data_IF_708814756216
#
_entry.id   IF_708814756216
#
_cell.length_a   1.000
_cell.length_b   1.000
_cell.length_c   1.000
_cell.angle_alpha   90.00
_cell.angle_beta   90.00
_cell.angle_gamma   90.00
#
_symmetry.space_group_name_H-M   'P 1'
#
loop_
_entity.id
_entity.type
_entity.pdbx_description
1 polymer ?
#
# COMPACT_ATOMS: atom_id res chain seq x y z
N UNK A 1 17.63 11.56 10.86
CA UNK A 1 17.04 10.33 11.76
C UNK A 1 18.41 9.28 12.13
N UNK A 2 18.95 9.09 13.21
CA UNK A 2 20.08 8.43 13.46
C UNK A 2 19.07 6.90 14.19
N UNK A 3 18.11 6.58 13.60
CA UNK A 3 17.58 5.38 14.01
C UNK A 3 18.68 3.75 13.11
N UNK A 4 19.09 3.11 14.10
CA UNK A 4 20.33 2.19 13.58
C UNK A 4 18.77 0.96 13.05
N UNK A 5 18.12 1.13 11.78
CA UNK A 5 17.57 0.49 10.85
C UNK A 5 18.55 -0.44 10.37
N UNK A 6 18.18 -1.42 10.54
CA UNK A 6 18.48 -2.59 9.30
C UNK A 6 17.28 -2.93 8.19
N UNK A 7 17.94 -2.26 7.46
CA UNK A 7 17.11 -2.59 5.92
C UNK A 7 16.69 -4.02 5.36
N UNK A 8 17.57 -4.81 5.82
CA UNK A 8 17.19 -6.03 5.75
C UNK A 8 15.95 -6.69 6.21
N UNK A 9 15.73 -6.13 7.36
CA UNK A 9 14.34 -6.34 8.31
C UNK A 9 13.66 -5.78 7.76
N UNK A 10 13.47 -4.93 6.57
CA UNK A 10 12.26 -4.15 6.17
C UNK A 10 12.00 -5.08 4.55
N UNK A 11 9.83 -5.11 5.32
CA UNK A 11 9.46 -5.14 4.04
C UNK A 11 8.64 -4.25 3.39
N UNK A 12 9.18 -3.33 2.54
CA UNK A 12 8.49 -2.07 1.86
C UNK A 12 6.73 -3.11 1.08
N UNK A 13 6.15 -2.20 1.02
CA UNK A 13 4.46 -2.35 0.43
C UNK A 13 4.01 -1.17 -0.11
N UNK A 14 3.56 -1.35 -1.14
CA UNK A 14 2.24 -0.78 -1.40
C UNK A 14 0.88 -1.48 -1.91
N UNK A 15 -0.21 -1.53 -1.95
CA UNK A 15 -1.31 -1.71 -2.34
C UNK A 15 -2.54 -0.73 -3.01
N UNK A 16 -2.93 -1.72 -4.23
CA UNK A 16 -4.03 -0.97 -5.11
C UNK A 16 -5.19 -1.59 -4.79
N UNK A 17 -6.37 -0.85 -4.77
CA UNK A 17 -7.82 -1.53 -4.41
C UNK A 17 -9.08 -0.46 -5.37
N UNK A 18 -9.29 -1.41 -5.80
CA UNK A 18 -11.19 -0.97 -6.66
C UNK A 18 -12.11 -1.19 -5.65
N UNK A 19 -13.39 -0.69 -6.24
CA UNK A 19 -14.77 -0.73 -5.72
C UNK A 19 -14.85 -2.39 -6.27
N UNK A 20 -15.69 -2.80 -5.39
CA UNK A 20 -16.01 -4.47 -5.21
C UNK A 20 -16.49 -5.13 -6.42
N UNK A 21 -17.51 -3.84 -6.70
CA UNK A 21 -18.07 -4.06 -7.96
C UNK A 21 -18.04 -2.76 -9.07
N UNK A 22 -17.61 -2.92 -10.52
CA UNK A 22 -17.77 -1.88 -11.61
C UNK A 22 -18.88 -0.50 -11.32
N UNK A 23 -20.18 -1.12 -11.48
CA UNK A 23 -21.32 0.07 -11.12
C UNK A 23 -21.92 -0.10 -9.81
N UNK A 24 -22.09 0.98 -9.31
CA UNK A 24 -23.06 1.44 -7.77
C UNK A 24 -24.27 0.17 -7.96
N UNK A 25 -25.08 0.39 -9.01
CA UNK A 25 -26.29 -0.87 -9.51
C UNK A 25 -25.67 -2.22 -9.07
N UNK A 26 -24.49 -2.68 -9.30
CA UNK A 26 -24.18 -4.09 -9.19
C UNK A 26 -24.23 -4.16 -7.46
N UNK A 27 -24.01 -3.51 -6.75
CA UNK A 27 -24.52 -3.65 -5.34
C UNK A 27 -25.52 -4.22 -5.13
N UNK A 28 -25.95 -4.84 -3.81
CA UNK A 28 -26.85 -5.13 -3.35
C UNK A 28 -27.83 -3.76 -2.40
N UNK A 29 -29.39 -3.64 -2.42
CA UNK A 29 -30.06 -2.35 -1.45
C UNK A 29 -29.00 -1.88 -0.35
N UNK A 30 -29.07 -3.20 0.58
CA UNK A 30 -28.55 -2.94 1.48
C UNK A 30 -26.64 -2.06 1.90
N UNK A 31 -25.96 -2.51 0.62
CA UNK A 31 -24.74 -2.10 0.39
C UNK A 31 -25.24 -0.69 -0.62
N UNK A 32 -26.05 -0.51 -0.86
CA UNK A 32 -26.09 1.00 -1.36
C UNK A 32 -26.33 1.75 -0.72
N UNK A 33 -27.00 1.63 0.45
CA UNK A 33 -27.52 2.53 1.45
C UNK A 33 -26.55 2.24 2.06
N UNK A 34 -25.16 1.27 2.79
CA UNK A 34 -24.70 1.83 3.92
C UNK A 34 -23.46 2.66 3.34
N UNK A 35 -23.09 2.38 1.64
CA UNK A 35 -22.15 3.73 1.13
C UNK A 35 -22.72 4.90 1.32
N UNK A 36 -23.54 5.15 1.06
CA UNK A 36 -24.39 6.78 0.99
C UNK A 36 -24.42 7.22 2.38
N UNK A 37 -24.20 6.03 3.82
CA UNK A 37 -24.43 6.34 5.12
C UNK A 37 -22.70 6.86 5.06
N UNK A 38 -21.87 5.90 5.16
CA UNK A 38 -20.29 5.86 5.58
C UNK A 38 -20.04 6.82 4.45
N UNK A 39 -20.19 7.07 3.75
CA UNK A 39 -19.86 8.40 2.64
C UNK A 39 -19.79 9.92 2.89
N UNK A 40 -21.31 9.90 3.51
CA UNK A 40 -21.92 11.27 3.54
C UNK A 40 -20.70 12.39 4.02
N UNK A 41 -19.86 12.16 4.30
CA UNK A 41 -18.84 13.41 5.54
C UNK A 41 -17.92 13.56 4.04
N UNK A 42 -17.32 13.17 3.27
CA UNK A 42 -16.41 13.26 1.61
C UNK A 42 -17.68 13.77 0.91
N UNK A 43 -18.67 13.34 0.72
CA UNK A 43 -19.95 13.61 -0.44
C UNK A 43 -20.25 15.34 -0.29
N UNK A 44 -20.45 15.60 1.19
CA UNK A 44 -21.32 16.78 1.44
C UNK A 44 -22.40 17.17 0.83
N UNK A 45 -23.19 16.14 0.46
CA UNK A 45 -24.25 16.56 -0.34
C UNK A 45 -24.22 17.54 -1.81
N UNK A 46 -23.06 17.05 -2.22
CA UNK A 46 -23.07 17.74 -3.54
C UNK A 46 -22.44 16.73 -4.64
N UNK A 47 -22.76 15.70 -4.53
CA UNK A 47 -22.65 14.34 -5.25
C UNK A 47 -23.73 12.82 -4.67
N UNK A 48 -24.23 12.65 -5.35
CA UNK A 48 -24.83 11.31 -4.90
C UNK A 48 -23.78 10.14 -4.57
N UNK A 49 -24.56 9.36 -3.83
CA UNK A 49 -23.15 7.84 -3.30
C UNK A 49 -23.30 7.18 -5.18
N UNK A 50 -23.81 7.52 -6.08
CA UNK A 50 -23.22 6.68 -7.22
C UNK A 50 -22.41 7.32 -8.32
N UNK A 51 -22.83 8.76 -7.58
CA UNK A 51 -21.71 9.67 -8.63
C UNK A 51 -20.37 9.14 -8.03
N UNK A 52 -20.28 9.28 -6.82
CA UNK A 52 -18.92 9.06 -5.49
C UNK A 52 -18.86 7.51 -5.59
N UNK A 53 -19.31 6.80 -6.43
CA UNK A 53 -18.65 5.08 -6.23
C UNK A 53 -17.58 5.01 -6.37
N UNK A 54 -17.18 5.53 -7.99
CA UNK A 54 -15.68 5.49 -8.23
C UNK A 54 -14.54 5.38 -7.02
N UNK A 55 -14.94 5.93 -6.12
CA UNK A 55 -14.00 6.18 -5.12
C UNK A 55 -14.09 5.44 -3.67
N UNK A 56 -14.87 4.00 -4.16
CA UNK A 56 -15.09 3.34 -3.41
C UNK A 56 -14.19 2.19 -2.67
N UNK A 57 -12.96 2.29 -3.55
CA UNK A 57 -11.83 1.65 -3.46
C UNK A 57 -11.05 2.00 -2.77
N UNK A 58 -11.28 3.08 -1.73
CA UNK A 58 -10.66 3.73 -0.55
C UNK A 58 -11.62 3.06 0.65
N UNK A 59 -12.50 2.58 0.93
CA UNK A 59 -13.27 1.85 1.69
C UNK A 59 -13.05 0.33 1.62
N UNK A 60 -12.10 -0.61 2.63
CA UNK A 60 -12.43 -2.14 2.37
C UNK A 60 -13.27 -2.98 3.02
N UNK A 61 -14.38 -1.87 3.08
CA UNK A 61 -16.07 -2.75 3.02
C UNK A 61 -16.39 -2.55 1.74
N UNK A 62 -16.07 -1.40 0.74
CA UNK A 62 -16.66 -1.69 -0.65
C UNK A 62 -15.59 -1.48 -1.62
N UNK A 63 -14.75 -1.81 -1.43
CA UNK A 63 -13.30 -2.10 -2.09
C UNK A 63 -12.60 -3.70 -2.45
N UNK A 64 -11.88 -3.78 -2.90
CA UNK A 64 -11.21 -4.94 -2.88
C UNK A 64 -9.86 -5.04 -3.27
N UNK A 65 -8.51 -5.48 -2.84
CA UNK A 65 -7.33 -5.58 -3.47
C UNK A 65 -7.44 -6.28 -4.55
N UNK A 66 -6.55 -5.63 -5.66
CA UNK A 66 -6.27 -6.15 -6.78
C UNK A 66 -4.74 -6.53 -6.99
N UNK A 67 -4.11 -5.98 -6.34
CA UNK A 67 -2.45 -5.93 -6.13
C UNK A 67 -2.12 -5.73 -5.13
N UNK A 68 -1.25 -6.18 -4.61
CA UNK A 68 0.35 -6.25 -3.44
C UNK A 68 1.21 -6.19 -3.78
N UNK A 69 1.99 -5.18 -3.74
CA UNK A 69 3.53 -4.87 -4.32
C UNK A 69 4.14 -4.99 -3.09
N UNK A 70 5.62 -5.76 -2.87
CA UNK A 70 6.22 -6.08 -2.13
C UNK A 70 8.04 -5.61 -2.43
N UNK A 71 8.77 -5.22 -1.40
CA UNK A 71 9.93 -5.02 -2.20
C UNK A 71 10.78 -5.36 -0.71
N UNK A 72 12.32 -5.74 -0.92
CA UNK A 72 13.00 -6.03 0.45
C UNK A 72 14.62 -5.54 -0.12
N UNK A 73 15.82 -5.45 0.45
CA UNK A 73 16.99 -5.52 0.42
C UNK A 73 17.37 -6.99 0.90
N UNK A 74 18.44 -7.15 -0.31
CA UNK A 74 19.42 -8.23 -0.38
C UNK A 74 20.69 -7.88 0.16
N UNK A 75 21.84 -8.41 0.65
CA UNK A 75 23.76 -7.72 0.68
C UNK A 75 23.55 -6.17 1.33
N UNK A 76 22.65 -5.77 2.04
CA UNK A 76 22.53 -4.01 2.04
C UNK A 76 23.57 -3.73 2.16
N UNK A 77 24.80 -3.99 2.63
CA UNK A 77 25.97 -3.60 3.21
C UNK A 77 27.15 -3.83 2.58
N UNK A 78 26.71 -4.50 1.31
CA UNK A 78 27.57 -4.68 -0.12
C UNK A 78 27.52 -4.04 -0.81
N UNK A 79 28.56 -4.33 -2.14
CA UNK A 79 28.53 -3.86 -3.32
C UNK A 79 27.84 -4.66 -4.42
N UNK A 80 27.45 -6.12 -3.32
CA UNK A 80 26.19 -7.06 -4.38
C UNK A 80 24.56 -6.23 -3.83
N UNK A 81 24.59 -5.34 -3.36
CA UNK A 81 23.22 -4.68 -2.65
C UNK A 81 22.06 -4.80 -4.13
N UNK A 82 21.20 -5.64 -3.20
CA UNK A 82 19.51 -5.40 -4.29
C UNK A 82 18.45 -5.09 -3.65
N UNK A 83 18.05 -4.26 -4.47
CA UNK A 83 16.45 -4.95 -3.78
C UNK A 83 15.35 -5.23 -4.57
N UNK A 84 15.28 -6.37 -4.42
CA UNK A 84 13.84 -7.15 -5.06
C UNK A 84 12.77 -7.12 -4.91
N UNK A 85 11.74 -7.04 -5.78
CA UNK A 85 10.43 -6.62 -6.07
C UNK A 85 9.41 -8.08 -6.61
N UNK A 86 8.54 -8.00 -5.97
CA UNK A 86 7.60 -8.52 -6.04
C UNK A 86 5.99 -8.57 -5.93
N UNK A 87 4.84 -8.75 -7.16
CA UNK A 87 3.59 -8.84 -6.89
C UNK A 87 2.89 -9.97 -7.26
N UNK A 88 1.77 -9.50 -5.76
CA UNK A 88 0.81 -10.68 -5.49
C UNK A 88 -0.60 -9.91 -6.71
N UNK A 89 -1.12 -10.03 -7.13
CA UNK A 89 -2.65 -9.69 -8.28
C UNK A 89 -3.15 -11.01 -8.97
N UNK A 90 -4.48 -10.57 -9.03
CA UNK A 90 -5.77 -11.29 -9.72
C UNK A 90 -6.80 -11.70 -8.55
N UNK A 91 -7.25 -12.69 -7.94
CA UNK A 91 -8.01 -13.24 -7.36
C UNK A 91 -7.75 -12.67 -5.37
N UNK A 92 -8.68 -11.56 -4.94
CA UNK A 92 -7.97 -11.10 -3.77
C UNK A 92 -8.06 -12.24 -2.73
N UNK A 93 -8.88 -13.37 -2.69
CA UNK A 93 -8.74 -14.30 -1.76
C UNK A 93 -7.01 -14.83 -1.94
N UNK A 94 -6.65 -15.23 -2.88
CA UNK A 94 -5.11 -15.63 -3.16
C UNK A 94 -4.57 -15.14 -2.90
N UNK A 95 -4.20 -13.60 -3.73
CA UNK A 95 -3.50 -12.34 -3.25
C UNK A 95 -3.23 -12.32 -1.82
N UNK A 96 -4.19 -12.27 -0.79
CA UNK A 96 -3.93 -12.23 0.77
C UNK A 96 -3.33 -13.09 1.37
N UNK A 97 -3.68 -14.87 1.45
CA UNK A 97 -3.31 -15.79 1.38
C UNK A 97 -1.64 -16.00 1.22
N UNK A 98 -0.86 -15.15 0.02
CA UNK A 98 0.21 -15.89 -0.43
C UNK A 98 0.84 -14.32 0.59
N UNK A 99 0.38 -13.38 0.15
CA UNK A 99 1.04 -12.34 0.93
C UNK A 99 1.06 -12.70 2.44
N UNK A 100 -0.05 -13.12 3.33
CA UNK A 100 0.25 -14.15 4.62
C UNK A 100 1.38 -15.23 4.53
N UNK A 101 1.48 -16.15 3.67
CA UNK A 101 2.62 -16.57 3.25
C UNK A 101 3.60 -16.39 3.79
N UNK A 102 4.01 -14.97 2.90
CA UNK A 102 5.26 -14.34 2.79
C UNK A 102 5.62 -13.96 4.23
N UNK A 103 4.53 -13.13 4.93
CA UNK A 103 4.34 -12.50 6.04
C UNK A 103 5.25 -13.60 7.15
N UNK A 104 4.11 -14.85 6.81
CA UNK A 104 4.67 -16.12 8.24
C UNK A 104 5.88 -16.60 7.88
N UNK A 105 6.70 -16.42 6.54
CA UNK A 105 7.73 -17.53 6.32
C UNK A 105 8.55 -16.62 6.33
N UNK A 106 8.30 -15.51 5.74
CA UNK A 106 9.69 -14.93 5.54
C UNK A 106 10.20 -13.56 6.51
N UNK A 107 9.09 -12.46 6.74
CA UNK A 107 8.91 -11.76 7.46
C UNK A 107 7.95 -11.66 9.37
N UNK A 108 8.48 -13.15 9.38
CA UNK A 108 7.59 -13.19 11.09
C UNK A 108 8.67 -12.77 12.63
N UNK A 109 9.84 -12.41 12.03
CA UNK A 109 10.92 -12.17 13.18
C UNK A 109 10.41 -10.98 14.13
N UNK A 110 10.26 -11.22 15.25
CA UNK A 110 10.32 -9.42 15.90
C UNK A 110 10.87 -8.35 15.33
N UNK A 111 11.91 -8.56 14.81
CA UNK A 111 12.94 -7.48 14.47
C UNK A 111 12.50 -7.09 12.88
N UNK A 112 11.60 -8.11 12.08
CA UNK A 112 10.82 -7.55 10.61
C UNK A 112 9.86 -6.36 10.65
N UNK A 113 10.29 -5.79 10.07
CA UNK A 113 8.96 -4.67 9.65
C UNK A 113 8.39 -4.06 8.71
N UNK A 114 7.15 -4.04 8.39
CA UNK A 114 6.33 -3.66 7.15
C UNK A 114 6.61 -2.06 7.08
N UNK A 115 6.74 -1.54 5.66
CA UNK A 115 7.04 0.09 5.41
C UNK A 115 6.12 -0.18 4.42
N UNK A 116 5.52 1.38 4.29
CA UNK A 116 4.71 1.85 3.47
C UNK A 116 4.55 3.59 3.25
N UNK A 117 3.43 4.13 2.43
CA UNK A 117 3.59 5.40 2.55
C UNK A 117 2.10 5.39 3.16
N UNK A 118 2.08 6.11 3.92
CA UNK A 118 0.01 6.46 4.69
C UNK A 118 0.06 4.82 5.11
N UNK A 119 0.63 3.59 5.10
CA UNK A 119 0.13 2.23 5.70
C UNK A 119 -0.41 2.05 6.86
N UNK A 120 -0.52 3.58 7.87
CA UNK A 120 -0.53 2.76 9.09
C UNK A 120 -1.83 3.42 9.56
N UNK A 121 -2.31 4.34 8.44
CA UNK A 121 -3.66 5.20 7.77
C UNK A 121 -4.52 4.15 7.02
N UNK A 122 -3.67 3.47 5.78
CA UNK A 122 -4.38 2.74 4.80
C UNK A 122 -4.05 1.92 4.60
N UNK A 123 -3.01 1.18 4.02
CA UNK A 123 -2.52 -0.16 3.84
C UNK A 123 -2.42 -1.42 4.57
N UNK A 124 -1.95 -1.01 5.72
CA UNK A 124 -1.99 -2.36 6.47
C UNK A 124 -3.23 -2.58 7.79
N UNK A 125 -4.49 -1.44 7.73
CA UNK A 125 -5.66 -1.77 8.04
C UNK A 125 -6.86 -1.99 7.25
N UNK A 126 -6.37 -1.80 6.38
CA UNK A 126 -7.27 -2.39 4.36
C UNK A 126 -7.05 -3.94 4.57
N UNK A 127 -5.60 -4.40 4.41
CA UNK A 127 -5.05 -5.46 4.12
C UNK A 127 -6.05 -6.29 5.79
N UNK A 128 -5.72 -6.17 6.45
CA UNK A 128 -6.37 -6.49 7.57
C UNK A 128 -8.12 -6.97 8.05
N UNK A 129 -8.31 -5.83 7.34
CA UNK A 129 -10.13 -5.81 6.95
C UNK A 129 -10.87 -6.72 5.74
N UNK A 130 -9.91 -6.50 4.78
CA UNK A 130 -10.08 -7.62 3.94
C UNK A 130 -9.60 -8.89 4.02
N UNK A 131 -8.89 -9.25 4.66
CA UNK A 131 -8.35 -11.07 5.31
C UNK A 131 -9.57 -11.13 6.19
N UNK A 132 -9.62 -10.21 7.29
CA UNK A 132 -11.24 -10.71 8.24
C UNK A 132 -12.36 -10.74 7.01
N UNK A 133 -12.83 -9.96 6.14
CA UNK A 133 -14.42 -10.11 5.41
C UNK A 133 -13.76 -11.26 4.96
N UNK A 134 -12.93 -12.00 4.53
CA UNK A 134 -12.74 -13.25 3.83
C UNK A 134 -12.19 -14.37 4.88
N UNK A 135 -12.35 -14.21 6.34
CA UNK A 135 -12.32 -15.08 7.24
C UNK A 135 -10.72 -15.85 7.12
N UNK A 136 -10.06 -14.79 6.87
CA UNK A 136 -8.62 -15.11 6.63
C UNK A 136 -7.83 -15.21 8.14
N UNK A 137 -7.21 -15.70 8.40
CA UNK A 137 -6.32 -15.38 9.61
C UNK A 137 -5.15 -14.66 9.70
N UNK A 138 -5.31 -13.21 10.18
CA UNK A 138 -4.23 -12.58 10.61
C UNK A 138 -3.08 -13.14 10.77
N UNK A 139 -2.07 -12.40 10.15
CA UNK A 139 -0.39 -12.89 10.49
C UNK A 139 -0.24 -12.08 11.40
N UNK A 140 0.31 -12.58 12.52
CA UNK A 140 0.85 -11.92 13.94
C UNK A 140 1.57 -10.21 13.44
N UNK A 141 2.09 -10.22 12.77
CA UNK A 141 2.61 -8.61 11.74
C UNK A 141 1.38 -7.21 11.49
N UNK A 142 0.09 -8.31 10.95
CA UNK A 142 -0.62 -7.38 10.83
C UNK A 142 -2.07 -7.04 11.76
N UNK A 143 -1.84 -8.61 12.77
CA UNK A 143 -2.45 -8.31 14.09
C UNK A 143 -2.20 -7.31 14.95
N UNK A 144 -2.79 -6.25 14.78
CA UNK A 144 -3.05 -4.90 15.77
C UNK A 144 -3.52 -4.98 17.02
N UNK A 145 -4.53 -5.77 17.36
CA UNK A 145 -5.33 -5.70 18.23
C UNK A 145 -4.81 -5.45 19.66
N UNK A 146 -5.24 -4.70 20.88
CA UNK A 146 -4.87 -4.16 21.79
C UNK A 146 -3.45 -3.54 21.81
N UNK A 147 -3.00 -3.61 20.98
CA UNK A 147 -1.44 -2.63 20.85
C UNK A 147 -1.15 -0.59 20.63
N UNK A 148 -0.64 -0.45 21.56
CA UNK A 148 -0.84 0.83 21.41
C UNK A 148 0.13 1.44 20.01
N UNK A 149 -0.42 2.77 19.32
CA UNK A 149 0.33 2.92 18.66
C UNK A 149 1.76 2.99 18.52
N UNK A 150 2.35 2.78 19.68
CA UNK A 150 4.60 3.41 19.90
C UNK A 150 4.70 1.47 20.07
N UNK A 151 3.42 0.70 20.06
CA UNK A 151 4.26 -0.98 20.24
C UNK A 151 4.15 -1.59 18.59
N UNK A 152 3.20 -0.55 17.93
CA UNK A 152 3.28 -1.04 16.23
C UNK A 152 4.87 -0.46 15.36
N UNK A 153 5.30 -2.11 15.56
CA UNK A 153 6.62 -1.58 15.09
C UNK A 153 7.15 -1.28 13.42
N UNK A 154 5.60 -1.05 12.52
CA UNK A 154 5.75 -0.68 11.28
C UNK A 154 6.39 1.08 10.95
N UNK A 155 7.00 0.93 9.54
CA UNK A 155 7.47 2.31 9.78
C UNK A 155 6.29 2.98 8.62
N UNK A 156 6.01 4.59 8.67
CA UNK A 156 5.63 4.51 7.68
C UNK A 156 6.27 5.92 7.64
N UNK A 157 6.45 6.51 6.08
CA UNK A 157 7.13 7.30 5.47
C UNK A 157 6.43 8.59 5.34
N UNK A 158 4.93 8.57 5.24
CA UNK A 158 4.15 9.98 5.79
C UNK A 158 4.81 10.33 7.06
N UNK A 159 4.69 9.35 7.93
CA UNK A 159 4.38 10.00 9.17
C UNK A 159 6.15 10.72 9.83
N UNK A 160 6.88 9.74 9.65
CA UNK A 160 8.46 9.62 9.46
C UNK A 160 8.79 11.15 8.70
N UNK A 161 7.97 11.77 7.65
CA UNK A 161 7.98 13.27 7.14
C UNK A 161 7.34 14.49 7.85
N UNK A 162 6.38 13.82 8.73
CA UNK A 162 5.81 14.49 10.02
C UNK A 162 6.53 15.72 10.71
N UNK A 163 7.38 15.11 10.98
CA UNK A 163 8.61 15.92 11.73
C UNK A 163 7.79 16.50 12.94
N UNK A 164 6.32 16.15 13.49
CA UNK A 164 5.42 16.33 14.86
C UNK A 164 4.55 17.46 14.30
N UNK A 165 4.60 17.60 12.60
CA UNK A 165 3.09 18.10 12.48
C UNK A 165 2.46 17.32 11.99
N UNK A 166 0.86 17.47 12.30
CA UNK A 166 -0.36 16.60 12.14
C UNK A 166 -1.30 17.35 11.01
N UNK A 167 -0.67 18.47 10.45
CA UNK A 167 -1.48 19.29 9.79
C UNK A 167 -2.05 18.86 8.32
N UNK A 168 -1.06 17.86 7.96
CA UNK A 168 -1.21 17.96 6.11
C UNK A 168 -0.65 16.60 5.56
N UNK A 169 -1.64 15.71 5.24
CA UNK A 169 -0.93 14.80 3.99
C UNK A 169 -0.58 15.52 3.05
N UNK A 170 0.81 14.79 3.01
CA UNK A 170 1.71 14.93 1.84
C UNK A 170 2.11 13.55 0.79
N UNK A 171 1.15 13.93 -0.15
CA UNK A 171 1.94 12.45 -1.17
C UNK A 171 3.18 11.98 -1.80
N UNK A 172 3.26 10.71 -2.15
CA UNK A 172 4.58 10.21 -2.20
C UNK A 172 5.00 10.77 -3.83
N UNK A 173 3.94 10.98 -4.67
CA UNK A 173 4.59 11.56 -5.98
C UNK A 173 4.83 13.10 -5.11
N UNK A 174 4.26 14.04 -3.87
CA UNK A 174 5.21 15.35 -3.89
C UNK A 174 6.27 14.92 -3.48
N UNK A 175 6.17 14.02 -2.42
CA UNK A 175 7.67 13.54 -1.76
C UNK A 175 8.65 13.46 -2.52
N UNK A 176 8.95 12.05 -3.60
CA UNK A 176 9.60 11.73 -4.67
C UNK A 176 10.46 13.15 -5.64
N UNK A 177 9.46 14.13 -5.80
CA UNK A 177 9.35 15.22 -6.69
C UNK A 177 11.09 16.07 -5.81
N UNK A 178 10.39 16.57 -5.20
CA UNK A 178 11.00 17.69 -3.87
C UNK A 178 12.87 17.15 -3.87
N UNK A 179 12.51 16.10 -3.69
CA UNK A 179 13.95 14.86 -2.92
C UNK A 179 14.34 14.72 -3.73
N UNK A 180 14.27 14.87 -5.15
CA UNK A 180 15.04 14.38 -6.32
C UNK A 180 15.24 13.27 -6.61
N UNK A 181 13.85 12.34 -6.07
CA UNK A 181 14.13 10.56 -6.07
C UNK A 181 13.90 10.73 -7.64
N UNK A 182 14.09 9.71 -8.52
CA UNK A 182 13.92 9.28 -9.88
C UNK A 182 12.36 8.77 -9.60
N UNK A 183 11.57 9.29 -9.96
CA UNK A 183 9.88 8.43 -10.24
C UNK A 183 9.73 8.48 -11.86
N UNK A 184 9.12 6.77 -12.29
CA UNK A 184 8.96 6.91 -13.83
C UNK A 184 7.70 7.75 -14.06
N UNK A 185 7.63 8.68 -15.26
CA UNK A 185 6.76 9.18 -15.88
C UNK A 185 5.67 8.27 -15.54
N UNK A 186 4.82 8.37 -14.93
CA UNK A 186 3.59 7.12 -14.49
C UNK A 186 2.32 7.90 -15.27
N UNK A 187 2.21 6.88 -16.27
CA UNK A 187 0.90 6.75 -16.71
C UNK A 187 -0.28 7.12 -16.06
N UNK A 188 -0.40 6.42 -15.24
CA UNK A 188 -1.68 6.82 -14.63
C UNK A 188 -1.32 7.03 -12.73
N UNK A 189 -2.60 7.17 -12.49
CA UNK A 189 -2.59 7.48 -10.74
C UNK A 189 -3.33 6.69 -10.32
N UNK A 190 -3.31 7.15 -8.76
CA UNK A 190 -4.33 5.90 -7.47
C UNK A 190 -6.14 5.97 -8.06
N UNK A 191 -6.10 7.24 -8.65
CA UNK A 191 -7.45 7.74 -9.16
C UNK A 191 -8.19 6.97 -10.51
N UNK A 192 -6.80 6.61 -11.47
CA UNK A 192 -6.78 6.07 -12.65
C UNK A 192 -7.04 4.71 -12.76
N UNK A 193 -6.71 4.24 -11.24
CA UNK A 193 -6.88 1.78 -11.20
C UNK A 193 -8.09 1.38 -11.03
N UNK A 194 -9.15 2.07 -10.91
CA UNK A 194 -10.16 1.62 -11.35
C UNK A 194 -10.78 1.37 -12.37
N UNK A 195 -10.42 2.20 -13.63
CA UNK A 195 -11.04 2.98 -14.96
C UNK A 195 -10.18 1.42 -15.59
N UNK A 196 -8.71 1.71 -15.61
CA UNK A 196 -7.54 0.53 -15.60
C UNK A 196 -7.98 -0.97 -15.54
N UNK A 197 -8.77 -1.27 -14.59
CA UNK A 197 -8.91 -2.69 -14.00
C UNK A 197 -10.18 -2.96 -14.72
N UNK A 198 -11.31 -1.94 -14.13
CA UNK A 198 -12.77 -2.62 -14.91
C UNK A 198 -12.80 -2.27 -16.53
N UNK A 199 -12.23 -1.22 -17.17
CA UNK A 199 -13.02 -0.76 -18.77
C UNK A 199 -11.53 -1.30 -19.58
N UNK A 200 -10.41 -0.85 -19.09
CA UNK A 200 -9.01 -1.23 -19.98
C UNK A 200 -8.43 -2.90 -19.21
N UNK A 201 -8.69 -3.40 -18.22
CA UNK A 201 -8.37 -4.75 -18.52
C UNK A 201 -6.92 -5.35 -18.14
N UNK A 202 -6.73 -3.71 -17.51
CA UNK A 202 -5.02 -4.04 -17.94
C UNK A 202 -4.16 -4.09 -16.87
N UNK A 203 -4.06 -5.67 -15.85
CA UNK A 203 -3.46 -5.95 -14.71
C UNK A 203 -2.13 -5.32 -14.92
N UNK A 204 -0.93 -5.72 -16.20
CA UNK A 204 0.21 -5.52 -15.79
C UNK A 204 0.56 -4.35 -15.47
N UNK A 205 -0.30 -2.86 -16.19
CA UNK A 205 -0.16 -1.59 -15.93
C UNK A 205 -0.34 -1.33 -14.23
N UNK A 206 -1.18 -1.52 -14.08
CA UNK A 206 -1.48 -1.29 -12.26
C UNK A 206 -0.30 -2.25 -11.15
N UNK A 207 0.05 -3.42 -12.17
CA UNK A 207 1.25 -4.08 -10.92
C UNK A 207 2.49 -2.89 -11.83
N UNK A 208 2.64 -2.62 -12.54
CA UNK A 208 3.94 -2.03 -12.83
C UNK A 208 3.73 -0.63 -12.09
N UNK A 209 2.62 -0.33 -12.16
CA UNK A 209 2.20 0.87 -10.71
C UNK A 209 2.67 0.77 -9.56
N UNK A 210 1.80 -0.49 -9.24
CA UNK A 210 1.78 -0.82 -8.00
C UNK A 210 3.46 -1.29 -7.12
N UNK A 211 4.69 -1.80 -8.01
CA UNK A 211 5.32 -1.63 -8.01
C UNK A 211 6.82 -0.60 -7.61
N UNK A 212 6.06 0.25 -8.84
CA UNK A 212 6.87 1.71 -8.53
C UNK A 212 6.55 2.33 -7.45
N UNK A 213 5.44 2.41 -6.91
CA UNK A 213 5.45 3.03 -5.38
C UNK A 213 5.87 2.39 -4.29
N UNK A 214 6.35 1.18 -4.20
CA UNK A 214 6.65 -0.07 -3.37
C UNK A 214 8.51 0.64 -3.56
N UNK A 215 8.80 0.61 -4.51
CA UNK A 215 10.52 1.11 -4.51
C UNK A 215 10.58 2.36 -4.34
N UNK A 216 9.34 3.07 -4.40
CA UNK A 216 9.48 4.71 -4.32
C UNK A 216 9.60 5.03 -2.11
N UNK A 217 9.05 3.96 -2.00
CA UNK A 217 8.60 4.29 -0.45
C UNK A 217 9.81 3.57 -0.03
N UNK A 218 10.74 2.82 -0.63
CA UNK A 218 12.15 2.56 0.05
C UNK A 218 13.40 3.39 -0.73
N UNK A 219 13.42 4.14 -1.72
CA UNK A 219 13.91 5.28 -1.76
C UNK A 219 13.51 6.65 -0.95
N UNK A 220 12.39 6.63 -0.33
CA UNK A 220 12.26 7.56 0.68
C UNK A 220 13.15 7.36 1.60
N UNK A 221 12.71 5.91 2.27
CA UNK A 221 13.45 5.41 3.69
C UNK A 221 15.19 5.40 3.38
N UNK A 222 15.85 5.11 2.51
CA UNK A 222 16.79 5.54 2.05
C UNK A 222 17.24 7.30 2.30
N UNK A 223 16.46 7.84 1.66
CA UNK A 223 16.58 9.16 0.99
C UNK A 223 16.69 9.79 2.94
N UNK A 224 15.86 9.21 3.68
CA UNK A 224 15.46 10.37 5.08
C UNK A 224 16.75 9.77 6.08
N UNK A 225 17.59 8.75 5.55
CA UNK A 225 18.68 7.98 5.93
C UNK A 225 20.14 8.88 5.43
N UNK A 226 19.86 9.64 4.90
CA UNK A 226 20.75 10.63 3.75
C UNK A 226 21.84 9.03 3.31
N UNK A 227 21.02 7.80 3.04
CA UNK A 227 22.07 6.97 1.72
C UNK A 227 21.52 7.33 0.83
N UNK A 228 22.45 6.58 -0.55
CA UNK A 228 22.73 6.86 -1.88
C UNK A 228 21.23 5.94 -1.81
N UNK A 229 20.37 6.49 -2.96
CA UNK A 229 19.15 5.81 -3.59
C UNK A 229 20.04 4.47 -4.34
N UNK A 230 18.64 3.66 -4.63
CA UNK A 230 18.80 3.01 -5.68
C UNK A 230 19.28 2.79 -6.63
N UNK A 231 20.13 2.54 -7.23
CA UNK A 231 20.33 2.28 -9.04
C UNK A 231 19.65 1.25 -9.66
N UNK A 232 18.87 2.04 -11.02
CA UNK A 232 18.48 0.32 -11.49
C UNK A 232 18.78 -0.63 -11.70
N UNK A 233 19.82 -1.19 -11.92
CA UNK A 233 20.38 -2.23 -12.24
C UNK A 233 20.52 -2.97 -10.95
N UNK A 234 20.37 -2.35 -9.23
CA UNK A 234 20.30 -3.00 -8.16
C UNK A 234 18.79 -3.97 -8.20
N UNK A 235 17.46 -3.32 -8.97
CA UNK A 235 16.31 -3.62 -9.02
C UNK A 235 16.34 -4.91 -9.05
N UNK A 236 15.70 -5.84 -8.89
CA UNK A 236 15.55 -7.16 -9.58
C UNK A 236 14.14 -7.37 -9.29
N UNK A 237 13.11 -7.48 -10.22
CA UNK A 237 11.88 -8.06 -10.20
C UNK A 237 12.21 -9.94 -10.45
N UNK A 238 10.90 -10.12 -9.71
CA UNK A 238 10.89 -11.61 -9.79
C UNK A 238 9.22 -12.23 -9.71
#
# INVERSE_FOLDING_TARGET
>A
MNTKINFENILFLDIETVPEVEFFSDLNEEKQELFALKTQYQRKDELSPEEFYERAGIWAEFGKIVCISVGYFTNFNSSSRMFRVTSFFGDEVKILEDFKDLLNNHFNKPAHVLCAHNGKEFDFPYIARRMIIHQIQLPVKLNLFGKKPWEIPHLDTMELWKFGDYKHFTSLKLLTSILGIPSPKDDISGAQVSEVYYKEKNMDRIVTYCEKDTIAVAQLLLRFNNLPLLEELNIIHI
#
